data_IF_899268293222
#
_entry.id   IF_899268293222
#
_cell.length_a   1.000
_cell.length_b   1.000
_cell.length_c   1.000
_cell.angle_alpha   90.00
_cell.angle_beta   90.00
_cell.angle_gamma   90.00
#
_symmetry.space_group_name_H-M   'P 1'
#
loop_
_entity.id
_entity.type
_entity.pdbx_description
1 polymer ?
#
# COMPACT_ATOMS: atom_id res chain seq x y z
N UNK A 1 18.20 -15.02 -7.14
CA UNK A 1 17.07 -15.19 -8.07
C UNK A 1 16.06 -15.96 -7.65
N UNK A 2 15.10 -15.26 -7.06
CA UNK A 2 13.76 -15.62 -6.11
C UNK A 2 13.05 -17.14 -6.79
N UNK A 3 13.07 -17.76 -6.60
CA UNK A 3 12.07 -18.57 -7.06
C UNK A 3 10.67 -18.53 -6.75
N UNK A 4 9.80 -18.03 -7.97
CA UNK A 4 8.19 -17.97 -7.43
C UNK A 4 7.37 -19.15 -7.41
N UNK A 5 7.60 -19.17 -5.16
CA UNK A 5 7.06 -20.12 -4.32
C UNK A 5 5.40 -19.67 -4.19
N UNK A 6 5.08 -18.64 -4.71
CA UNK A 6 3.23 -18.69 -4.64
C UNK A 6 2.87 -18.64 -6.15
N UNK A 7 1.38 -19.08 -6.47
CA UNK A 7 0.45 -18.40 -7.65
C UNK A 7 0.17 -17.26 -7.36
N UNK A 8 -0.16 -16.13 -7.95
CA UNK A 8 -0.82 -15.00 -7.49
C UNK A 8 -1.82 -14.93 -6.93
N UNK A 9 -2.44 -14.32 -5.39
CA UNK A 9 -2.07 -12.80 -5.69
C UNK A 9 -0.53 -12.77 -4.13
N UNK A 10 -0.09 -13.67 -3.89
CA UNK A 10 0.52 -13.91 -2.84
C UNK A 10 2.18 -13.94 -2.94
N UNK A 11 2.21 -12.94 -4.41
CA UNK A 11 4.12 -12.56 -4.39
C UNK A 11 4.06 -11.07 -4.62
N UNK A 12 3.18 -10.22 -3.39
CA UNK A 12 3.25 -9.25 -3.03
C UNK A 12 4.00 -8.80 -2.02
N UNK A 13 4.77 -9.79 -1.60
CA UNK A 13 5.30 -9.28 -0.18
C UNK A 13 7.02 -10.40 -0.51
N UNK A 14 8.13 -9.69 -0.56
CA UNK A 14 9.34 -10.33 -0.04
C UNK A 14 9.77 -10.71 1.10
N UNK A 15 10.67 -12.44 1.35
CA UNK A 15 10.80 -12.90 2.41
C UNK A 15 11.72 -13.00 2.27
N UNK A 16 12.71 -12.69 3.27
CA UNK A 16 14.50 -13.03 3.72
C UNK A 16 14.63 -14.23 4.10
N UNK A 17 15.48 -15.24 3.71
CA UNK A 17 15.46 -16.03 4.09
C UNK A 17 16.72 -15.97 5.39
N UNK A 18 16.88 -17.01 6.17
CA UNK A 18 18.02 -16.97 7.01
C UNK A 18 19.44 -16.57 5.92
N UNK A 19 19.65 -17.42 5.11
CA UNK A 19 20.97 -17.43 4.48
C UNK A 19 20.93 -15.94 3.35
N UNK A 20 19.78 -15.69 2.86
CA UNK A 20 20.02 -14.13 2.33
C UNK A 20 20.02 -12.86 2.99
N UNK A 21 19.75 -13.44 4.32
CA UNK A 21 19.84 -12.19 5.13
C UNK A 21 21.64 -12.68 5.57
N UNK A 22 22.16 -13.54 5.35
CA UNK A 22 24.04 -13.70 5.90
C UNK A 22 24.72 -13.39 4.85
N UNK A 23 24.34 -14.04 3.66
CA UNK A 23 24.53 -12.98 2.45
C UNK A 23 24.39 -11.50 2.34
N UNK A 24 23.36 -10.96 2.71
CA UNK A 24 23.54 -9.27 2.71
C UNK A 24 24.34 -8.75 3.39
N UNK A 25 24.41 -9.28 4.57
CA UNK A 25 25.84 -8.92 5.64
C UNK A 25 27.10 -8.82 5.28
N UNK A 26 27.38 -9.97 4.50
CA UNK A 26 28.80 -10.28 3.62
C UNK A 26 28.66 -9.24 3.05
N UNK A 27 28.03 -8.89 1.71
CA UNK A 27 27.73 -7.79 0.95
C UNK A 27 28.21 -6.77 1.34
N UNK A 28 27.57 -6.54 2.25
CA UNK A 28 27.43 -4.91 3.05
C UNK A 28 29.01 -4.48 3.78
N UNK A 29 29.66 -5.87 4.46
CA UNK A 29 31.08 -5.43 4.93
C UNK A 29 31.96 -5.19 3.69
N UNK A 30 31.82 -6.56 2.69
CA UNK A 30 32.69 -6.48 1.25
C UNK A 30 32.27 -5.08 0.97
N UNK A 31 31.72 -4.42 0.54
CA UNK A 31 30.90 -2.74 0.25
C UNK A 31 31.62 -2.13 1.20
N UNK A 32 31.24 -1.60 2.03
CA UNK A 32 32.06 -0.75 3.31
C UNK A 32 33.62 -1.14 3.13
N UNK A 33 34.12 -1.99 2.76
CA UNK A 33 35.75 -1.83 2.46
C UNK A 33 36.36 -1.74 1.54
N UNK A 34 35.72 -1.43 0.38
CA UNK A 34 36.07 -1.32 -1.12
C UNK A 34 35.35 0.11 -1.93
N UNK A 35 34.21 0.80 -1.07
CA UNK A 35 33.69 1.93 -1.58
C UNK A 35 33.08 2.89 -0.37
N UNK A 36 33.66 4.34 -0.53
CA UNK A 36 33.06 5.02 0.15
C UNK A 36 31.46 5.48 0.24
N UNK A 37 31.09 4.93 -1.09
CA UNK A 37 29.42 5.05 -1.64
C UNK A 37 28.49 4.01 -2.15
N UNK A 38 27.58 3.40 -0.92
CA UNK A 38 27.07 2.20 -1.48
C UNK A 38 25.56 2.58 -1.57
N UNK A 39 25.28 1.87 -3.37
CA UNK A 39 23.79 2.24 -3.62
C UNK A 39 23.11 0.72 -3.60
N UNK A 40 22.31 0.22 -2.70
CA UNK A 40 21.76 -0.78 -2.66
C UNK A 40 20.51 -1.01 -3.25
N UNK A 41 20.33 -2.10 -4.08
CA UNK A 41 19.73 -2.86 -5.10
C UNK A 41 18.53 -3.37 -4.87
N UNK A 42 17.39 -3.24 -4.98
CA UNK A 42 16.08 -4.26 -4.71
C UNK A 42 14.48 -4.38 -5.69
N UNK A 43 14.32 -5.51 -5.68
CA UNK A 43 13.32 -5.59 -6.64
C UNK A 43 12.22 -4.85 -5.99
N UNK A 44 11.81 -5.16 -3.95
CA UNK A 44 10.39 -4.43 -3.39
C UNK A 44 11.45 -3.23 -2.37
N UNK A 45 10.29 -2.22 -2.32
CA UNK A 45 10.34 -1.32 -1.78
C UNK A 45 10.72 -1.84 -0.07
N UNK A 46 11.52 -1.20 0.93
CA UNK A 46 11.70 -2.41 2.25
C UNK A 46 10.27 -2.31 3.15
N UNK A 47 8.96 -1.59 2.85
CA UNK A 47 7.76 -1.73 3.37
C UNK A 47 7.15 -3.27 2.84
N UNK A 48 7.21 -4.04 1.81
CA UNK A 48 7.29 -4.98 0.88
C UNK A 48 7.97 -5.94 1.49
N UNK A 49 8.78 -5.80 2.50
CA UNK A 49 9.98 -6.99 2.92
C UNK A 49 9.71 -7.26 4.33
N UNK A 50 9.57 -8.65 4.78
CA UNK A 50 9.40 -9.98 5.85
C UNK A 50 10.98 -10.13 6.04
N UNK A 51 10.98 -9.99 7.10
CA UNK A 51 12.53 -11.01 7.49
C UNK A 51 11.46 -11.72 9.06
N UNK A 52 11.67 -13.22 8.53
CA UNK A 52 10.85 -14.16 9.30
C UNK A 52 11.25 -14.22 10.76
N UNK A 53 10.07 -14.10 11.67
CA UNK A 53 10.14 -14.21 13.01
C UNK A 53 10.42 -15.02 14.04
N UNK A 54 10.68 -15.89 13.20
CA UNK A 54 11.38 -17.24 14.43
C UNK A 54 13.00 -17.34 14.23
N UNK A 55 13.61 -16.56 13.80
CA UNK A 55 15.35 -16.70 13.60
C UNK A 55 15.36 -15.89 14.93
N UNK A 56 16.73 -15.94 15.54
CA UNK A 56 17.15 -15.48 16.24
C UNK A 56 18.64 -14.16 16.46
N UNK A 57 19.00 -14.29 14.67
CA UNK A 57 19.05 -12.84 14.12
C UNK A 57 18.11 -12.60 13.34
N UNK A 58 16.66 -12.13 13.70
CA UNK A 58 16.21 -10.86 12.80
C UNK A 58 16.62 -9.53 12.42
N UNK A 59 17.19 -9.96 10.89
CA UNK A 59 17.49 -8.06 10.67
C UNK A 59 16.72 -7.93 10.10
N UNK A 60 15.99 -6.71 10.40
CA UNK A 60 16.00 -4.98 10.46
C UNK A 60 16.41 -4.52 8.78
N UNK A 61 15.98 -4.92 7.91
CA UNK A 61 16.72 -4.41 6.67
C UNK A 61 17.09 -2.83 6.11
N UNK A 62 16.10 -2.49 6.72
CA UNK A 62 16.46 -0.79 6.83
C UNK A 62 17.51 -0.24 7.89
N UNK A 63 17.16 -1.16 9.12
CA UNK A 63 18.56 -1.07 10.05
C UNK A 63 19.81 -1.25 9.20
N UNK A 64 19.69 -2.55 8.96
CA UNK A 64 20.72 -3.28 8.06
C UNK A 64 21.89 -2.39 6.84
N UNK A 65 20.79 -1.87 5.78
CA UNK A 65 21.27 -0.30 5.14
C UNK A 65 21.58 0.39 5.66
N UNK A 66 20.85 0.98 6.69
CA UNK A 66 21.35 2.48 7.33
C UNK A 66 22.64 2.25 8.23
N UNK A 67 22.87 0.77 8.88
CA UNK A 67 24.18 0.87 9.72
C UNK A 67 25.08 1.34 8.94
N UNK A 68 25.37 1.25 7.68
CA UNK A 68 26.53 2.32 6.86
C UNK A 68 26.46 3.45 6.29
N UNK A 69 27.35 4.04 7.00
CA UNK A 69 27.57 5.51 6.56
C UNK A 69 27.54 5.48 5.44
N UNK A 70 28.21 5.05 4.58
CA UNK A 70 28.02 5.11 2.99
C UNK A 70 27.08 4.56 2.14
N UNK A 71 26.19 4.34 3.09
CA UNK A 71 24.72 3.79 2.28
C UNK A 71 23.86 4.78 1.43
N UNK A 72 24.05 5.51 0.56
CA UNK A 72 23.37 6.65 0.00
C UNK A 72 22.16 6.84 -0.14
N UNK A 73 21.83 5.35 -1.18
CA UNK A 73 20.63 5.39 -1.24
C UNK A 73 19.96 3.82 -1.96
N UNK A 74 18.62 3.43 -1.39
CA UNK A 74 17.97 2.21 -1.83
C UNK A 74 17.05 2.33 -3.37
N UNK A 75 17.68 1.94 -4.48
CA UNK A 75 16.98 1.94 -5.45
C UNK A 75 15.71 0.53 -5.44
N UNK A 76 14.47 0.60 -5.80
CA UNK A 76 13.82 -0.52 -6.16
C UNK A 76 12.87 -0.06 -6.90
N UNK A 77 12.06 -1.09 -7.10
CA UNK A 77 10.96 -1.20 -7.90
C UNK A 77 9.35 -1.38 -7.31
N UNK A 78 8.59 -2.65 -7.96
CA UNK A 78 7.03 -3.11 -7.77
C UNK A 78 6.21 -2.80 -7.46
N UNK A 79 6.08 -1.70 -6.71
CA UNK A 79 4.58 -0.47 -6.69
C UNK A 79 4.68 0.24 -8.16
N UNK A 80 5.77 0.79 -8.27
CA UNK A 80 6.01 1.60 -9.52
C UNK A 80 5.89 2.91 -9.65
N UNK A 81 4.11 3.16 -10.06
CA UNK A 81 3.60 4.52 -9.37
C UNK A 81 2.53 4.16 -8.93
N UNK A 82 1.75 3.09 -8.45
CA UNK A 82 0.91 2.32 -7.98
C UNK A 82 -0.27 2.80 -8.82
N UNK A 83 -0.35 2.58 -9.89
CA UNK A 83 -0.95 2.39 -10.78
C UNK A 83 -1.44 4.20 -11.59
N UNK A 84 -0.18 5.18 -11.31
CA UNK A 84 -0.20 6.30 -11.53
C UNK A 84 -1.05 7.33 -10.37
N UNK A 85 -0.97 6.54 -9.47
CA UNK A 85 -2.13 7.47 -8.27
C UNK A 85 -0.99 8.53 -7.32
N UNK A 86 1.01 7.39 -7.65
CA UNK A 86 1.61 8.42 -6.63
C UNK A 86 2.80 8.02 -7.31
N UNK A 87 3.46 9.48 -8.76
CA UNK A 87 4.17 9.52 -9.48
C UNK A 87 5.46 9.51 -9.28
N UNK A 88 5.37 9.94 -7.50
CA UNK A 88 7.15 10.31 -7.20
C UNK A 88 7.34 9.77 -5.71
N UNK A 89 7.49 8.20 -6.03
CA UNK A 89 7.65 7.32 -4.67
C UNK A 89 9.47 7.58 -4.00
N UNK A 90 9.57 8.62 -3.84
CA UNK A 90 10.93 8.85 -2.87
C UNK A 90 10.64 9.04 -1.16
N UNK A 91 11.32 8.93 -0.48
CA UNK A 91 11.28 9.00 0.83
C UNK A 91 12.64 8.74 1.37
N UNK A 92 13.00 9.78 2.65
CA UNK A 92 14.03 9.47 3.36
C UNK A 92 14.00 8.40 4.72
N UNK A 93 14.47 7.18 4.59
CA UNK A 93 14.22 6.38 6.09
C UNK A 93 14.85 7.12 6.99
N UNK A 94 14.42 6.60 8.25
CA UNK A 94 14.64 7.06 9.79
C UNK A 94 16.26 6.87 9.98
N UNK A 95 16.89 6.05 9.29
CA UNK A 95 18.48 5.99 9.22
C UNK A 95 19.38 7.36 8.12
N UNK A 96 18.28 8.19 7.61
CA UNK A 96 18.83 9.04 6.72
C UNK A 96 18.91 8.77 5.47
N UNK A 97 19.03 7.45 4.89
CA UNK A 97 19.73 6.78 3.35
C UNK A 97 18.40 7.74 2.62
N UNK A 98 18.36 7.31 1.50
CA UNK A 98 17.11 7.83 0.56
C UNK A 98 16.44 6.51 -0.08
N UNK A 99 15.29 6.39 -0.11
CA UNK A 99 14.60 5.12 -0.37
C UNK A 99 13.79 5.79 -1.61
N UNK A 100 14.39 5.06 -3.42
CA UNK A 100 13.84 5.84 -4.08
C UNK A 100 13.50 4.60 -5.07
N UNK A 101 11.98 4.85 -5.12
CA UNK A 101 11.25 3.51 -6.33
C UNK A 101 10.86 4.46 -7.38
N UNK A 102 11.04 3.18 -8.20
CA UNK A 102 10.99 4.00 -9.80
C UNK A 102 9.79 3.39 -10.89
N UNK A 103 8.93 4.52 -11.36
CA UNK A 103 8.22 4.30 -11.85
C UNK A 103 8.64 2.61 -13.25
N UNK A 104 7.86 1.92 -13.16
CA UNK A 104 8.00 0.97 -14.53
C UNK A 104 8.47 1.38 -16.26
N UNK A 105 9.03 0.49 -16.54
CA UNK A 105 9.41 1.09 -17.64
C UNK A 105 8.57 0.55 -18.77
N UNK A 106 7.64 -0.29 -18.67
CA UNK A 106 6.34 -1.18 -19.49
C UNK A 106 5.31 -0.06 -20.09
N UNK A 107 4.28 -0.05 -18.93
CA UNK A 107 3.25 1.39 -18.90
C UNK A 107 3.83 2.83 -18.89
N UNK A 108 4.71 3.06 -17.75
CA UNK A 108 5.35 4.42 -17.56
C UNK A 108 6.22 4.55 -18.48
N UNK A 109 7.40 4.31 -18.79
CA UNK A 109 8.56 4.34 -19.46
C UNK A 109 9.83 4.99 -19.31
N UNK A 110 9.76 4.89 -17.30
CA UNK A 110 10.39 5.28 -17.01
C UNK A 110 11.83 5.14 -16.48
N UNK A 111 13.18 5.99 -16.61
CA UNK A 111 14.33 5.56 -16.12
C UNK A 111 14.58 6.77 -15.28
N UNK A 112 15.92 6.52 -14.91
CA UNK A 112 16.80 6.89 -13.30
C UNK A 112 18.13 7.88 -13.85
N UNK A 113 17.95 8.75 -13.85
CA UNK A 113 19.86 9.33 -14.42
C UNK A 113 20.25 9.76 -13.03
N UNK A 114 21.31 9.19 -12.12
CA UNK A 114 21.80 9.38 -10.94
C UNK A 114 23.17 9.88 -11.21
N UNK A 115 23.71 10.98 -10.49
CA UNK A 115 25.46 11.00 -10.34
C UNK A 115 25.55 10.85 -8.96
N UNK A 116 26.76 10.62 -8.22
CA UNK A 116 27.56 10.99 -7.71
C UNK A 116 28.87 12.29 -7.36
N UNK A 117 28.99 13.15 -7.45
CA UNK A 117 29.20 14.82 -7.77
C UNK A 117 30.44 15.18 -6.31
N UNK A 118 31.25 15.18 -6.04
CA UNK A 118 32.09 15.29 -4.41
C UNK A 118 31.57 14.60 -3.80
N UNK A 119 31.10 13.55 -3.75
CA UNK A 119 30.53 13.01 -2.82
C UNK A 119 28.98 13.07 -2.53
N UNK A 120 28.47 14.05 -3.65
CA UNK A 120 26.87 14.54 -3.16
C UNK A 120 26.23 13.10 -4.33
N UNK A 121 24.98 12.89 -3.63
CA UNK A 121 23.78 11.97 -4.76
C UNK A 121 22.76 12.09 -4.94
N UNK A 122 22.67 12.88 -6.46
CA UNK A 122 21.83 13.42 -6.88
C UNK A 122 21.45 12.70 -8.45
N UNK A 123 19.51 13.04 -8.36
CA UNK A 123 19.15 11.77 -9.39
C UNK A 123 18.05 12.85 -9.67
N UNK A 124 17.36 12.43 -11.24
CA UNK A 124 16.17 12.67 -11.45
C UNK A 124 15.02 11.17 -12.38
N UNK A 125 14.19 11.41 -12.10
CA UNK A 125 13.55 10.22 -13.18
C UNK A 125 12.71 10.79 -13.90
N UNK A 126 13.29 10.16 -15.14
CA UNK A 126 12.90 10.77 -16.71
C UNK A 126 11.57 9.97 -17.66
N UNK A 127 10.91 10.23 -18.44
CA UNK A 127 10.77 9.56 -19.23
C UNK A 127 11.44 9.27 -20.28
N UNK A 128 11.53 7.78 -21.09
CA UNK A 128 11.91 8.05 -22.57
C UNK A 128 11.52 8.84 -23.30
N UNK A 129 12.25 9.14 -24.49
CA UNK A 129 12.27 10.02 -25.52
C UNK A 129 11.93 11.41 -24.60
N UNK A 130 12.11 11.71 -23.64
CA UNK A 130 11.98 13.23 -23.34
C UNK A 130 13.04 14.00 -23.03
N UNK A 131 13.53 14.78 -24.24
CA UNK A 131 14.31 15.58 -24.17
C UNK A 131 14.48 17.29 -24.32
N UNK A 132 15.06 18.06 -23.86
CA UNK A 132 16.14 17.99 -22.77
C UNK A 132 15.81 16.97 -21.86
N UNK A 133 17.41 16.42 -20.97
CA UNK A 133 17.43 16.11 -19.81
C UNK A 133 18.01 16.99 -18.77
N UNK A 134 18.19 17.16 -17.41
CA UNK A 134 18.57 18.07 -16.75
C UNK A 134 18.81 17.38 -15.33
N UNK A 135 20.12 17.27 -15.06
CA UNK A 135 20.22 16.82 -13.60
C UNK A 135 21.40 18.34 -13.13
N UNK A 136 20.92 18.82 -12.04
CA UNK A 136 21.62 19.83 -11.25
C UNK A 136 22.33 18.63 -10.37
N UNK A 137 23.34 18.88 -10.19
CA UNK A 137 24.31 17.82 -9.41
C UNK A 137 25.55 19.44 -7.88
N UNK A 138 25.01 19.95 -8.11
CA UNK A 138 25.50 21.36 -7.23
C UNK A 138 24.76 22.63 -7.74
N UNK A 139 24.04 23.57 -6.90
CA UNK A 139 23.78 22.86 -5.32
C UNK A 139 22.72 21.69 -4.92
N UNK A 140 22.94 21.25 -4.04
CA UNK A 140 22.52 19.83 -3.87
C UNK A 140 20.87 20.42 -3.59
N UNK A 141 19.82 19.34 -3.86
CA UNK A 141 18.33 19.19 -4.09
C UNK A 141 17.98 19.31 -2.31
N UNK A 142 17.36 20.29 -2.03
CA UNK A 142 17.35 20.48 -0.67
C UNK A 142 16.42 19.20 -0.02
N UNK A 143 15.52 18.66 -1.13
CA UNK A 143 14.73 17.55 -0.37
C UNK A 143 15.64 16.27 0.40
N UNK A 144 16.76 16.17 -0.81
CA UNK A 144 17.25 15.06 -0.82
C UNK A 144 18.70 15.33 0.14
N UNK A 145 18.82 15.94 1.20
CA UNK A 145 20.08 15.83 1.23
C UNK A 145 19.80 14.80 2.56
N UNK A 146 21.20 14.35 2.73
CA UNK A 146 21.67 13.26 4.05
C UNK A 146 22.17 13.56 4.80
N UNK A 147 22.25 14.04 5.65
CA UNK A 147 23.06 14.74 6.66
C UNK A 147 23.78 13.45 7.64
N UNK A 148 25.25 13.70 8.00
CA UNK A 148 26.50 12.69 8.08
C UNK A 148 26.45 11.40 7.01
N UNK A 149 26.00 11.51 6.00
CA UNK A 149 26.10 10.66 5.30
C UNK A 149 26.71 11.39 3.53
N UNK A 150 26.71 12.58 3.37
CA UNK A 150 26.93 13.21 2.41
C UNK A 150 27.98 14.49 3.03
N UNK A 151 29.25 15.13 2.46
CA UNK A 151 30.25 15.89 2.37
C UNK A 151 29.90 17.28 2.39
N UNK A 152 28.63 17.63 3.04
CA UNK A 152 27.58 18.91 2.73
C UNK A 152 27.97 20.32 2.82
N UNK A 153 29.31 20.31 4.13
CA UNK A 153 30.28 21.24 3.79
C UNK A 153 30.92 21.85 3.17
N UNK A 154 30.89 21.01 1.70
CA UNK A 154 31.64 21.35 0.40
C UNK A 154 30.81 22.31 -0.32
N UNK A 155 29.52 22.58 -0.26
CA UNK A 155 28.79 22.90 -1.33
C UNK A 155 28.85 24.75 -0.92
N UNK A 156 29.13 25.22 0.73
CA UNK A 156 29.09 26.88 0.61
C UNK A 156 30.87 27.04 0.22
N UNK A 157 31.71 26.28 0.15
CA UNK A 157 32.82 26.83 -0.39
C UNK A 157 33.06 26.79 -2.16
N UNK A 158 31.84 25.47 -2.78
CA UNK A 158 31.92 25.43 -4.31
C UNK A 158 32.22 27.33 -5.03
N UNK A 159 32.97 27.48 -5.57
CA UNK A 159 32.66 28.42 -6.66
C UNK A 159 32.08 28.23 -7.72
N UNK A 160 31.41 26.56 -8.14
CA UNK A 160 30.52 26.30 -9.15
C UNK A 160 29.10 25.86 -9.26
N UNK A 161 28.36 26.23 -9.51
CA UNK A 161 26.95 25.27 -10.15
C UNK A 161 27.43 24.27 -10.91
N UNK A 162 27.11 23.21 -11.27
CA UNK A 162 27.28 22.15 -12.08
C UNK A 162 25.65 21.20 -12.12
N UNK A 163 25.45 21.32 -13.51
CA UNK A 163 24.66 20.56 -14.42
C UNK A 163 25.07 19.81 -15.66
N UNK A 164 24.29 18.62 -15.25
CA UNK A 164 24.66 17.40 -16.04
C UNK A 164 23.23 17.70 -17.16
N UNK A 165 23.57 18.18 -18.47
CA UNK A 165 22.41 18.14 -19.81
C UNK A 165 22.89 17.41 -21.03
N UNK A 166 21.46 16.65 -21.04
CA UNK A 166 21.69 15.40 -22.24
C UNK A 166 20.52 15.94 -22.92
N UNK A 167 20.89 15.53 -24.27
CA UNK A 167 20.01 15.77 -25.46
C UNK A 167 20.33 14.64 -26.40
N UNK A 168 19.16 13.63 -27.22
CA UNK A 168 19.20 13.62 -28.43
C UNK A 168 20.15 13.99 -29.63
N UNK A 169 20.14 15.30 -29.29
CA UNK A 169 20.84 16.21 -30.36
C UNK A 169 21.53 17.01 -29.71
N UNK A 170 23.04 17.98 -30.11
CA UNK A 170 23.66 18.84 -28.96
C UNK A 170 22.89 19.78 -28.69
N UNK A 171 23.02 20.09 -27.10
CA UNK A 171 22.45 20.80 -26.38
C UNK A 171 23.10 22.50 -26.82
N UNK A 172 22.43 23.28 -27.00
CA UNK A 172 22.93 25.01 -27.27
C UNK A 172 22.84 25.68 -26.29
N UNK A 173 22.47 25.76 -25.43
CA UNK A 173 22.77 26.51 -24.25
C UNK A 173 22.00 25.82 -23.24
N UNK A 174 22.72 26.29 -21.92
CA UNK A 174 22.47 25.84 -20.58
C UNK A 174 22.22 27.17 -19.42
N UNK A 175 20.88 27.23 -19.52
CA UNK A 175 20.97 28.69 -18.54
C UNK A 175 20.63 28.48 -17.16
N UNK A 176 20.74 29.29 -16.57
CA UNK A 176 20.60 29.65 -14.86
C UNK A 176 19.89 30.61 -14.56
N UNK A 177 18.98 31.20 -13.48
CA UNK A 177 18.58 32.18 -12.83
C UNK A 177 18.16 31.86 -11.27
N UNK A 178 18.46 32.47 -10.65
CA UNK A 178 17.78 32.75 -8.85
C UNK A 178 16.38 33.82 -9.11
N UNK A 179 15.98 34.25 -9.71
CA UNK A 179 14.89 35.20 -9.56
C UNK A 179 13.77 35.30 -10.35
N UNK A 180 14.49 33.96 -11.98
CA UNK A 180 13.37 33.78 -12.95
C UNK A 180 13.83 35.46 -14.41
N UNK A 181 14.01 36.55 -13.78
CA UNK A 181 14.20 37.55 -14.72
C UNK A 181 16.06 37.54 -15.45
N UNK A 182 16.75 37.17 -14.12
CA UNK A 182 18.04 37.76 -14.78
C UNK A 182 18.75 36.29 -15.09
N UNK A 183 19.08 35.83 -16.34
CA UNK A 183 19.69 34.21 -16.74
C UNK A 183 21.05 34.58 -17.16
N UNK A 184 21.45 34.00 -16.33
CA UNK A 184 23.54 33.19 -16.73
C UNK A 184 23.67 32.23 -17.46
N UNK A 185 24.16 32.32 -18.55
CA UNK A 185 24.46 31.21 -19.75
C UNK A 185 25.84 30.35 -18.98
N UNK A 186 25.45 29.06 -18.67
CA UNK A 186 26.73 28.02 -18.30
C UNK A 186 27.49 27.91 -19.23
N UNK A 187 28.72 27.91 -18.51
CA UNK A 187 29.76 26.95 -19.93
C UNK A 187 29.89 25.79 -20.13
N UNK A 188 29.96 25.22 -20.98
CA UNK A 188 30.15 23.59 -21.66
C UNK A 188 31.69 23.40 -20.98
N UNK A 189 31.83 22.33 -20.46
CA UNK A 189 33.31 21.47 -20.10
C UNK A 189 33.59 20.58 -20.58
N UNK A 190 32.78 19.20 -20.18
CA UNK A 190 33.13 18.03 -20.93
C UNK A 190 31.74 17.41 -20.94
N UNK A 191 32.00 16.44 -22.07
CA UNK A 191 30.56 15.65 -22.17
C UNK A 191 29.31 16.27 -21.69
N UNK A 192 28.43 15.83 -20.87
CA UNK A 192 27.06 16.48 -20.37
C UNK A 192 27.19 17.44 -19.20
N UNK A 193 28.88 18.12 -18.63
CA UNK A 193 28.71 19.00 -17.50
C UNK A 193 28.65 20.58 -18.15
N UNK A 194 27.67 21.26 -17.60
CA UNK A 194 27.53 23.05 -18.03
C UNK A 194 28.03 23.10 -16.61
N UNK A 195 29.24 24.39 -16.38
CA UNK A 195 29.09 25.40 -15.14
C UNK A 195 29.27 26.44 -15.39
N UNK A 196 28.45 26.96 -13.89
CA UNK A 196 28.63 28.36 -13.85
C UNK A 196 29.26 28.99 -12.70
N UNK A 197 29.58 29.96 -12.56
CA UNK A 197 30.18 30.93 -11.33
C UNK A 197 28.69 31.09 -10.27
N UNK A 198 29.01 30.71 -9.15
CA UNK A 198 27.95 31.44 -8.18
C UNK A 198 28.56 32.02 -6.69
N UNK A 199 27.90 32.50 -6.04
CA UNK A 199 28.81 33.45 -4.99
C UNK A 199 27.94 32.69 -3.96
N UNK A 200 28.24 31.33 -3.40
CA UNK A 200 26.99 30.68 -2.04
C UNK A 200 27.04 31.20 -0.74
N UNK A 201 27.64 32.70 -0.54
CA UNK A 201 27.19 33.83 0.74
C UNK A 201 26.05 34.59 0.80
N UNK A 202 25.92 34.65 -0.58
CA UNK A 202 24.47 35.17 -0.65
C UNK A 202 22.94 34.19 -0.14
N UNK A 203 23.32 32.97 -0.36
CA UNK A 203 22.51 31.73 -0.09
C UNK A 203 22.54 31.34 1.46
N UNK A 204 22.88 31.95 2.20
CA UNK A 204 23.25 31.26 3.68
C UNK A 204 21.90 30.60 4.61
N UNK A 205 20.69 31.05 4.30
CA UNK A 205 19.62 31.06 5.16
C UNK A 205 18.40 30.88 4.41
N UNK A 206 17.82 29.52 5.01
CA UNK A 206 16.12 29.36 4.36
C UNK A 206 16.33 28.20 2.60
N UNK A 207 15.30 28.25 2.20
CA UNK A 207 15.25 27.75 0.80
C UNK A 207 15.25 28.82 -0.19
N UNK A 208 16.25 28.54 -1.26
CA UNK A 208 16.17 29.32 -2.18
C UNK A 208 16.14 28.26 -3.40
N UNK A 209 15.73 28.75 -4.42
CA UNK A 209 15.57 28.72 -5.90
C UNK A 209 16.66 28.40 -6.90
N UNK A 210 17.01 27.84 -7.78
CA UNK A 210 17.57 27.98 -9.06
C UNK A 210 16.67 27.41 -9.70
N UNK A 211 16.64 28.07 -11.14
CA UNK A 211 15.94 27.85 -12.15
C UNK A 211 17.01 27.83 -13.15
N UNK A 212 16.46 26.09 -14.12
CA UNK A 212 17.41 25.92 -15.21
C UNK A 212 16.80 26.02 -16.61
N UNK A 213 17.16 25.95 -17.38
CA UNK A 213 16.53 26.15 -18.93
C UNK A 213 17.56 25.47 -19.33
N UNK A 214 17.45 24.32 -20.26
CA UNK A 214 18.18 23.95 -21.48
C UNK A 214 17.35 23.95 -22.45
N UNK A 215 17.73 24.42 -23.57
CA UNK A 215 17.77 24.28 -25.12
C UNK A 215 18.63 23.39 -25.88
N UNK A 216 18.12 22.97 -26.86
CA UNK A 216 18.62 21.68 -27.71
C UNK A 216 18.73 22.43 -29.43
N UNK A 217 19.87 22.11 -29.90
CA UNK A 217 19.53 22.44 -31.49
C UNK A 217 18.19 22.00 -31.91
N UNK A 218 17.70 21.17 -32.14
CA UNK A 218 16.00 21.53 -32.25
C UNK A 218 15.17 22.46 -31.52
N UNK A 219 15.51 23.13 -30.46
CA UNK A 219 14.77 24.36 -29.75
C UNK A 219 14.11 23.63 -28.90
N UNK A 220 13.97 22.17 -28.31
CA UNK A 220 13.06 21.95 -27.19
C UNK A 220 13.68 22.50 -26.33
N UNK A 221 13.19 23.00 -25.41
CA UNK A 221 12.99 22.92 -23.88
C UNK A 221 13.02 22.37 -22.80
N UNK A 222 14.19 22.38 -21.88
CA UNK A 222 13.72 21.88 -20.13
C UNK A 222 13.59 22.62 -19.32
N UNK A 223 13.01 23.08 -18.77
CA UNK A 223 12.71 24.22 -17.23
C UNK A 223 12.42 23.34 -16.10
N UNK A 224 13.67 23.16 -15.27
CA UNK A 224 13.77 22.75 -14.02
C UNK A 224 13.69 23.83 -12.93
N UNK A 225 13.13 23.57 -11.65
CA UNK A 225 13.00 24.52 -10.83
C UNK A 225 13.73 23.61 -9.61
N UNK A 226 15.10 23.93 -9.22
CA UNK A 226 15.88 23.03 -8.27
C UNK A 226 15.77 24.07 -6.72
N UNK A 227 15.03 24.21 -5.98
CA UNK A 227 15.25 24.03 -4.37
C UNK A 227 15.86 23.60 -3.65
N UNK A 228 17.03 24.39 -3.13
CA UNK A 228 18.03 24.17 -2.53
C UNK A 228 18.47 24.99 -1.15
N UNK A 229 19.50 24.43 -0.17
CA UNK A 229 19.63 25.47 1.22
C UNK A 229 20.67 24.97 1.79
N UNK A 230 21.86 25.87 2.16
CA UNK A 230 23.10 26.04 2.73
C UNK A 230 23.20 25.68 4.05
N UNK A 231 21.79 26.40 4.96
CA UNK A 231 21.87 26.44 6.34
C UNK A 231 21.30 24.51 6.84
N UNK A 232 20.53 23.85 6.10
CA UNK A 232 20.37 22.59 6.58
C UNK A 232 19.02 22.24 6.60
N UNK A 233 18.36 23.83 6.46
CA UNK A 233 16.82 23.49 5.86
C UNK A 233 15.80 22.81 5.28
N UNK A 234 15.30 22.15 6.12
CA UNK A 234 14.74 20.86 5.65
C UNK A 234 13.50 20.18 4.80
N UNK A 235 13.24 19.91 3.33
CA UNK A 235 11.98 19.83 2.74
C UNK A 235 11.32 18.55 3.14
N UNK A 236 10.25 18.44 3.14
CA UNK A 236 9.64 17.48 3.35
C UNK A 236 9.58 16.66 1.70
N UNK A 237 9.13 15.28 2.04
CA UNK A 237 8.75 14.08 0.91
C UNK A 237 7.24 14.18 1.13
N UNK A 238 6.86 14.00 0.19
CA UNK A 238 5.42 13.71 -0.34
C UNK A 238 4.69 12.35 1.16
N UNK A 239 3.50 13.24 1.64
CA UNK A 239 3.00 12.01 2.58
C UNK A 239 2.63 10.61 2.54
N UNK A 240 1.82 10.85 0.91
CA UNK A 240 1.53 9.39 0.12
C UNK A 240 2.55 8.51 0.07
N UNK A 241 4.01 8.68 -0.68
CA UNK A 241 5.17 8.15 -1.00
C UNK A 241 5.67 7.90 0.39
N UNK A 242 5.62 8.57 1.36
CA UNK A 242 6.10 8.34 3.02
C UNK A 242 5.35 6.78 3.69
N UNK A 243 3.77 7.42 3.36
CA UNK A 243 3.18 5.86 4.16
C UNK A 243 3.68 5.04 3.44
N UNK A 244 3.57 5.02 1.82
CA UNK A 244 3.59 3.51 1.34
C UNK A 244 5.35 2.89 1.03
N UNK A 245 6.04 3.54 1.24
CA UNK A 245 7.63 3.13 1.46
C UNK A 245 8.23 3.01 2.95
N UNK A 246 7.74 3.90 4.00
CA UNK A 246 7.90 3.69 5.64
C UNK A 246 7.07 2.94 6.07
N UNK A 247 6.12 2.70 6.13
CA UNK A 247 5.03 1.67 6.64
C UNK A 247 5.18 -0.21 6.32
N UNK A 248 5.19 -0.77 7.26
CA UNK A 248 5.40 -2.57 6.99
C UNK A 248 3.75 -2.88 6.59
N UNK A 249 3.40 -3.22 5.08
CA UNK A 249 2.41 -3.33 4.15
C UNK A 249 1.91 -4.46 5.68
N UNK A 250 2.80 -5.44 5.73
CA UNK A 250 1.72 -6.52 6.62
C UNK A 250 1.56 -5.73 7.92
N UNK A 251 2.08 -5.15 8.85
CA UNK A 251 1.22 -4.61 9.87
C UNK A 251 -0.02 -3.94 9.10
N UNK A 252 -0.14 -3.22 8.32
CA UNK A 252 -1.06 -2.23 7.67
C UNK A 252 -2.74 -3.04 7.46
N UNK A 253 -1.84 -4.19 6.44
CA UNK A 253 -3.10 -5.23 6.48
C UNK A 253 -3.41 -5.93 7.19
N UNK A 254 -2.98 -6.03 8.05
CA UNK A 254 -3.30 -6.74 9.81
C UNK A 254 -4.57 -6.31 10.10
N UNK A 255 -3.84 -4.98 10.37
CA UNK A 255 -4.45 -3.69 11.01
C UNK A 255 -5.88 -3.52 10.57
N UNK A 256 -5.37 -3.35 9.13
CA UNK A 256 -7.40 -3.15 8.20
C UNK A 256 -8.04 -4.17 8.05
N UNK A 257 -7.58 -5.51 8.69
CA UNK A 257 -8.43 -6.80 8.55
C UNK A 257 -9.08 -6.87 10.00
N UNK A 258 -8.37 -6.19 10.64
CA UNK A 258 -8.68 -6.41 12.68
C UNK A 258 -9.74 -4.85 12.65
N UNK A 259 -9.64 -4.08 11.96
CA UNK A 259 -10.64 -3.40 12.39
C UNK A 259 -11.38 -3.59 11.53
N UNK A 260 -11.71 -4.35 10.25
CA UNK A 260 -13.07 -4.75 9.51
C UNK A 260 -13.55 -5.60 10.38
N UNK A 261 -13.16 -6.64 10.75
CA UNK A 261 -13.60 -7.46 12.00
C UNK A 261 -14.34 -6.86 13.09
N UNK A 262 -13.65 -5.96 13.35
CA UNK A 262 -14.28 -5.27 15.13
C UNK A 262 -15.85 -4.39 14.34
N UNK A 263 -15.70 -3.80 13.60
CA UNK A 263 -16.25 -3.13 12.85
C UNK A 263 -17.70 -3.91 12.37
N UNK A 264 -17.50 -5.14 12.00
CA UNK A 264 -18.43 -6.51 11.63
C UNK A 264 -18.91 -7.04 12.86
N UNK A 265 -18.53 -7.14 14.29
CA UNK A 265 -18.86 -8.02 15.09
C UNK A 265 -19.24 -7.14 16.43
N UNK A 266 -18.58 -6.31 16.90
CA UNK A 266 -18.56 -5.20 18.36
C UNK A 266 -20.01 -4.73 17.56
N UNK A 267 -20.56 -3.89 16.59
CA UNK A 267 -21.84 -3.33 16.64
C UNK A 267 -22.92 -3.90 17.12
N UNK A 268 -23.24 -5.67 16.68
CA UNK A 268 -23.82 -6.55 17.37
C UNK A 268 -23.87 -6.66 18.30
N UNK A 269 -22.87 -7.14 18.79
CA UNK A 269 -23.00 -7.30 20.59
C UNK A 269 -22.82 -6.57 21.16
N UNK A 270 -22.30 -5.53 20.82
CA UNK A 270 -23.44 -4.36 21.75
C UNK A 270 -24.89 -3.90 21.64
N UNK A 271 -25.17 -4.51 20.55
CA UNK A 271 -26.76 -3.95 20.47
C UNK A 271 -28.16 -5.36 21.39
N UNK A 272 -26.67 -6.35 21.34
CA UNK A 272 -27.21 -7.84 21.74
C UNK A 272 -27.59 -7.20 23.35
N UNK A 273 -26.04 -6.79 24.02
CA UNK A 273 -26.36 -6.11 25.31
C UNK A 273 -27.68 -5.16 25.64
N UNK A 274 -27.40 -3.96 25.06
CA UNK A 274 -28.41 -3.44 24.93
C UNK A 274 -29.62 -3.30 24.87
N UNK A 275 -30.38 -3.47 26.34
CA UNK A 275 -32.04 -3.73 26.27
C UNK A 275 -32.59 -2.37 25.48
N UNK A 276 -32.53 -1.70 24.59
CA UNK A 276 -33.24 -0.77 24.35
C UNK A 276 -32.09 -0.14 22.65
N UNK A 277 -32.58 -0.15 21.59
CA UNK A 277 -32.10 0.70 20.66
C UNK A 277 -31.36 2.38 20.77
N UNK A 278 -29.97 1.99 20.37
CA UNK A 278 -29.56 3.76 20.72
C UNK A 278 -30.44 4.61 20.04
N UNK A 279 -30.83 6.04 20.78
CA UNK A 279 -31.30 7.23 20.13
C UNK A 279 -30.47 7.93 19.44
N UNK A 280 -31.17 7.96 17.75
CA UNK A 280 -29.89 8.90 16.90
C UNK A 280 -30.93 10.10 16.12
N UNK A 281 -30.51 10.93 16.49
CA UNK A 281 -31.30 12.43 16.07
C UNK A 281 -31.81 12.23 14.08
N UNK A 282 -30.98 11.51 13.61
CA UNK A 282 -31.50 11.30 12.21
C UNK A 282 -32.31 10.14 11.78
N UNK A 283 -33.19 10.07 11.31
CA UNK A 283 -34.19 9.22 10.94
C UNK A 283 -34.03 8.07 10.23
N UNK A 284 -32.99 8.21 9.10
CA UNK A 284 -32.37 6.91 8.66
C UNK A 284 -31.45 6.14 9.29
N UNK A 285 -30.52 7.42 9.92
CA UNK A 285 -29.95 6.26 10.79
C UNK A 285 -30.58 5.23 12.28
N UNK A 286 -31.38 6.22 12.83
CA UNK A 286 -32.31 5.43 13.87
C UNK A 286 -32.90 4.36 13.14
N UNK A 287 -33.26 4.03 11.97
CA UNK A 287 -34.18 3.00 11.23
C UNK A 287 -33.05 1.87 11.22
N UNK A 288 -31.88 2.26 10.79
CA UNK A 288 -30.63 1.49 10.36
C UNK A 288 -30.45 0.73 11.92
N UNK A 289 -30.07 1.74 12.53
CA UNK A 289 -29.75 1.07 14.17
C UNK A 289 -30.63 0.16 14.66
N UNK A 290 -31.95 0.42 14.62
CA UNK A 290 -33.29 -0.42 15.21
C UNK A 290 -33.56 -1.53 13.85
N UNK A 291 -32.84 -1.48 13.11
CA UNK A 291 -32.54 -3.24 12.09
C UNK A 291 -31.71 -4.05 12.52
N UNK A 292 -30.71 -3.11 12.86
CA UNK A 292 -29.69 -4.26 13.30
C UNK A 292 -29.37 -4.56 14.94
N UNK A 293 -30.48 -3.69 15.87
CA UNK A 293 -30.76 -3.77 16.96
C UNK A 293 -31.69 -5.43 16.99
N UNK A 294 -32.63 -5.16 16.35
CA UNK A 294 -33.46 -6.22 16.54
C UNK A 294 -33.01 -7.28 15.62
N UNK A 295 -31.77 -7.62 14.62
CA UNK A 295 -31.06 -8.66 14.13
C UNK A 295 -30.03 -9.42 15.12
N UNK A 296 -30.09 -8.34 16.04
CA UNK A 296 -28.70 -8.66 16.91
C UNK A 296 -29.56 -10.03 18.20
N UNK A 297 -30.87 -9.60 17.92
CA UNK A 297 -31.78 -10.60 19.12
C UNK A 297 -31.94 -11.40 18.63
N UNK A 298 -32.29 -11.74 17.37
CA UNK A 298 -32.12 -13.10 16.79
C UNK A 298 -31.15 -14.21 16.76
N UNK A 299 -30.97 -15.16 17.70
CA UNK A 299 -30.10 -16.41 17.60
C UNK A 299 -29.70 -17.17 16.77
N UNK A 300 -30.61 -17.91 16.03
CA UNK A 300 -30.55 -18.21 14.64
C UNK A 300 -29.64 -17.82 13.55
N UNK A 301 -29.56 -16.54 13.85
CA UNK A 301 -29.05 -15.01 13.16
C UNK A 301 -27.76 -14.89 13.37
N UNK A 302 -27.53 -14.04 14.68
CA UNK A 302 -26.94 -13.66 15.34
C UNK A 302 -25.58 -14.80 15.87
N UNK A 303 -25.46 -15.63 16.36
CA UNK A 303 -24.35 -16.33 16.59
C UNK A 303 -23.71 -17.02 14.92
N UNK A 304 -24.47 -17.70 14.07
CA UNK A 304 -23.60 -17.78 13.00
C UNK A 304 -22.70 -16.86 12.55
N UNK A 305 -23.56 -15.82 12.40
CA UNK A 305 -22.29 -14.16 12.13
C UNK A 305 -21.72 -14.34 12.94
N UNK A 306 -21.66 -13.88 14.46
CA UNK A 306 -20.39 -14.05 15.30
C UNK A 306 -19.51 -15.38 15.26
N UNK A 307 -20.21 -16.39 15.31
CA UNK A 307 -18.99 -17.69 15.14
C UNK A 307 -17.99 -17.70 13.83
N UNK A 308 -18.56 -17.17 12.56
CA UNK A 308 -18.41 -16.91 10.92
C UNK A 308 -17.18 -15.65 11.10
N UNK A 309 -17.37 -14.53 11.83
CA UNK A 309 -16.27 -13.44 11.94
C UNK A 309 -15.41 -14.06 12.92
N UNK A 310 -15.83 -14.66 14.06
CA UNK A 310 -14.04 -15.39 15.16
C UNK A 310 -13.92 -16.38 14.15
N UNK A 311 -14.29 -17.38 12.85
CA UNK A 311 -13.99 -18.39 12.94
C UNK A 311 -12.56 -17.78 11.71
N UNK A 312 -12.69 -16.37 10.97
CA UNK A 312 -11.41 -15.67 10.68
C UNK A 312 -10.68 -15.72 10.18
N UNK A 313 -10.17 -14.98 11.93
CA UNK A 313 -8.90 -15.39 12.44
C UNK A 313 -7.96 -16.60 12.69
N UNK A 314 -8.87 -17.66 13.35
CA UNK A 314 -8.36 -18.93 13.34
C UNK A 314 -8.50 -20.21 12.45
N UNK A 315 -9.42 -20.12 12.01
CA UNK A 315 -9.97 -21.10 10.84
C UNK A 315 -9.02 -21.59 9.55
N UNK A 316 -9.14 -22.64 8.73
CA UNK A 316 -8.55 -22.64 7.47
C UNK A 316 -9.80 -21.83 6.77
N UNK A 317 -9.28 -21.00 5.92
CA UNK A 317 -10.07 -20.64 4.85
C UNK A 317 -9.94 -21.33 3.43
N UNK A 318 -8.85 -21.69 3.25
CA UNK A 318 -9.25 -22.91 2.11
C UNK A 318 -8.06 -24.14 2.61
N UNK A 319 -8.50 -25.44 1.90
CA UNK A 319 -7.90 -26.24 1.92
C UNK A 319 -7.51 -27.44 0.66
N UNK A 320 -6.72 -27.16 -0.19
CA UNK A 320 -6.29 -27.69 -1.42
C UNK A 320 -4.91 -27.82 -1.73
N UNK A 321 -4.93 -27.86 -3.13
CA UNK A 321 -3.44 -28.25 -3.97
C UNK A 321 -2.55 -26.95 -4.00
N UNK A 322 -2.27 -26.50 -3.33
CA UNK A 322 -1.68 -24.63 -3.66
C UNK A 322 -0.53 -24.89 -3.89
N UNK A 323 0.33 -25.94 -4.33
CA UNK A 323 1.56 -25.79 -4.92
C UNK A 323 1.33 -27.22 -5.95
N UNK A 324 2.10 -27.71 -6.59
CA UNK A 324 1.48 -28.81 -8.38
C UNK A 324 2.22 -29.88 -6.92
N UNK A 325 1.35 -31.02 -6.69
CA UNK A 325 0.87 -32.25 -5.67
C UNK A 325 1.54 -32.23 -4.42
N UNK A 326 0.79 -30.71 -4.08
CA UNK A 326 1.00 -30.44 -2.74
C UNK A 326 -0.35 -29.76 -2.14
N UNK A 327 -0.78 -30.54 -0.58
CA UNK A 327 -2.25 -30.06 -0.32
C UNK A 327 -1.37 -29.58 0.85
N UNK A 328 -2.11 -28.10 1.08
CA UNK A 328 -1.69 -26.69 2.10
C UNK A 328 -3.63 -26.60 2.70
N UNK A 329 -3.24 -25.66 3.54
CA UNK A 329 -4.01 -24.99 4.07
C UNK A 329 -3.96 -23.59 4.09
N UNK A 330 -4.53 -22.61 3.68
CA UNK A 330 -4.54 -20.99 3.82
C UNK A 330 -5.32 -20.67 5.33
N UNK A 331 -4.66 -19.94 5.75
CA UNK A 331 -4.98 -19.17 7.11
C UNK A 331 -4.82 -17.90 7.21
N UNK A 332 -5.80 -16.76 7.96
CA UNK A 332 -5.44 -15.27 7.62
C UNK A 332 -4.07 -14.93 7.61
N UNK A 333 -3.09 -15.44 8.74
CA UNK A 333 -1.77 -15.22 8.85
C UNK A 333 -1.01 -16.21 8.35
N UNK A 334 -1.29 -16.79 7.46
CA UNK A 334 -0.29 -17.32 6.62
C UNK A 334 -0.88 -18.67 5.82
N UNK A 335 -0.12 -19.73 5.15
CA UNK A 335 -0.29 -20.90 4.75
C UNK A 335 0.76 -21.48 5.22
N UNK A 336 0.28 -23.00 5.34
CA UNK A 336 0.56 -23.83 5.84
C UNK A 336 0.68 -25.19 4.70
N UNK A 337 1.85 -25.75 4.09
CA UNK A 337 1.92 -26.90 3.31
C UNK A 337 2.71 -27.53 3.77
N UNK A 338 2.70 -28.87 4.06
CA UNK A 338 3.76 -30.25 4.48
C UNK A 338 4.33 -29.73 5.63
N UNK A 339 3.51 -28.83 7.01
CA UNK A 339 4.30 -28.89 7.97
C UNK A 339 4.75 -27.35 8.51
N UNK A 340 5.19 -26.92 6.83
CA UNK A 340 6.09 -25.67 6.59
C UNK A 340 4.89 -24.47 7.35
N UNK A 341 5.49 -23.26 7.73
CA UNK A 341 4.74 -22.43 7.94
C UNK A 341 5.10 -20.87 7.17
N UNK A 342 4.35 -20.89 6.06
CA UNK A 342 4.76 -19.34 5.65
C UNK A 342 4.22 -18.47 5.30
N UNK A 343 4.30 -17.18 6.34
CA UNK A 343 4.11 -16.15 6.20
C UNK A 343 3.31 -15.28 5.34
N UNK A 344 2.03 -14.89 5.25
CA UNK A 344 1.86 -14.13 4.04
C UNK A 344 0.80 -13.61 4.63
N UNK A 345 1.38 -11.97 4.39
CA UNK A 345 0.48 -11.11 5.17
C UNK A 345 -0.85 -10.49 4.08
N UNK A 346 -0.62 -10.53 2.70
CA UNK A 346 -1.45 -10.33 1.75
C UNK A 346 -3.09 -11.54 1.97
N UNK A 347 -3.14 -12.66 3.16
CA UNK A 347 -3.87 -13.25 3.44
C UNK A 347 -4.65 -12.53 4.13
N UNK A 348 -4.01 -11.50 4.83
CA UNK A 348 -5.08 -10.19 5.53
C UNK A 348 -5.82 -9.25 4.88
N UNK A 349 -5.47 -9.23 3.72
CA UNK A 349 -5.91 -7.95 2.55
C UNK A 349 -7.06 -8.79 1.82
N UNK A 350 -6.85 -10.21 1.47
CA UNK A 350 -8.14 -10.97 0.69
C UNK A 350 -9.12 -11.02 1.84
N UNK A 351 -8.89 -11.62 3.21
CA UNK A 351 -10.05 -11.63 4.27
C UNK A 351 -10.72 -10.04 4.80
N UNK A 352 -9.75 -9.05 4.48
CA UNK A 352 -10.34 -7.49 4.59
C UNK A 352 -11.45 -7.47 3.14
N UNK A 353 -11.13 -7.91 2.28
CA UNK A 353 -12.36 -7.81 0.99
C UNK A 353 -13.14 -8.71 0.97
N UNK A 354 -13.38 -9.82 1.59
CA UNK A 354 -14.40 -10.79 1.87
C UNK A 354 -15.37 -10.13 3.12
N UNK A 355 -14.68 -9.64 4.06
CA UNK A 355 -15.50 -8.52 5.32
C UNK A 355 -15.89 -7.55 4.63
N UNK A 356 -15.54 -6.87 4.18
CA UNK A 356 -15.82 -5.58 3.25
C UNK A 356 -16.60 -5.43 2.31
N UNK A 357 -16.94 -6.44 1.61
CA UNK A 357 -17.46 -6.57 0.45
C UNK A 357 -18.52 -7.94 0.62
N UNK A 358 -18.51 -8.51 1.49
CA UNK A 358 -19.07 -9.67 1.73
C UNK A 358 -19.78 -9.67 3.45
N UNK A 359 -19.05 -9.85 3.99
CA UNK A 359 -20.21 -9.80 5.67
C UNK A 359 -20.72 -8.73 6.04
N UNK A 360 -19.83 -7.63 6.27
CA UNK A 360 -20.25 -6.18 6.92
C UNK A 360 -21.96 -6.24 5.70
N UNK A 361 -21.79 -6.18 4.34
CA UNK A 361 -22.59 -5.79 3.33
C UNK A 361 -23.99 -7.07 4.26
N UNK A 362 -23.72 -8.05 3.92
CA UNK A 362 -24.50 -9.02 4.99
C UNK A 362 -25.34 -9.28 5.96
N UNK A 363 -24.35 -8.31 6.55
CA UNK A 363 -25.44 -8.01 7.99
C UNK A 363 -26.43 -6.67 7.69
N UNK A 364 -26.31 -5.79 7.19
CA UNK A 364 -27.21 -4.69 6.54
C UNK A 364 -28.10 -5.26 5.84
N UNK A 365 -28.06 -5.84 4.99
CA UNK A 365 -29.07 -7.10 3.87
C UNK A 365 -30.29 -7.48 4.96
N UNK A 366 -29.61 -8.52 5.39
CA UNK A 366 -30.40 -9.44 6.42
C UNK A 366 -31.16 -8.59 7.38
N UNK A 367 -30.82 -7.62 7.88
CA UNK A 367 -31.25 -6.43 8.80
C UNK A 367 -32.38 -5.72 7.86
N UNK A 368 -32.25 -5.75 6.76
CA UNK A 368 -33.04 -4.57 5.80
C UNK A 368 -34.13 -6.01 5.59
N UNK A 369 -34.10 -7.20 5.28
CA UNK A 369 -35.14 -8.35 5.17
C UNK A 369 -35.56 -8.59 6.26
N UNK A 370 -35.73 -8.36 7.53
CA UNK A 370 -36.03 -8.71 8.60
C UNK A 370 -36.94 -7.11 9.15
N UNK A 371 -36.83 -6.07 8.59
CA UNK A 371 -37.34 -4.97 8.49
C UNK A 371 -38.95 -5.18 7.62
N UNK A 372 -38.31 -5.76 6.57
CA UNK A 372 -39.51 -6.48 5.73
C UNK A 372 -40.46 -7.75 6.26
N UNK A 373 -39.61 -8.28 6.64
CA UNK A 373 -40.49 -9.44 7.45
C UNK A 373 -41.66 -9.12 8.49
N UNK A 374 -41.18 -8.09 9.20
CA UNK A 374 -41.51 -7.67 9.95
C UNK A 374 -42.87 -6.56 10.26
N UNK A 375 -42.59 -5.60 9.45
CA UNK A 375 -43.80 -4.99 8.89
C UNK A 375 -44.38 -4.58 7.73
N UNK A 376 -43.76 -5.57 6.14
CA UNK A 376 -44.18 -5.59 5.23
C UNK A 376 -45.39 -6.44 4.93
N UNK A 377 -46.83 -6.06 4.71
CA UNK A 377 -48.10 -6.81 4.55
C UNK A 377 -47.42 -7.48 3.11
N UNK A 378 -48.15 -8.72 2.97
CA UNK A 378 -48.24 -9.28 1.90
C UNK A 378 -47.58 -9.05 0.67
N UNK A 379 -46.10 -9.01 0.14
CA UNK A 379 -45.80 -8.23 -0.84
C UNK A 379 -46.12 -9.59 -1.98
N UNK A 380 -46.35 -10.05 -2.77
CA UNK A 380 -46.34 -10.72 -3.55
C UNK A 380 -45.60 -10.58 -5.08
N UNK A 381 -45.23 -11.25 -6.07
CA UNK A 381 -44.82 -10.94 -7.54
C UNK A 381 -43.89 -10.28 -7.31
N UNK A 382 -43.74 -9.39 -8.25
CA UNK A 382 -42.23 -8.14 -8.63
C UNK A 382 -41.62 -7.84 -7.18
N UNK A 383 -42.80 -7.30 -6.50
CA UNK A 383 -42.46 -6.38 -5.16
C UNK A 383 -41.48 -7.47 -4.22
N UNK A 384 -41.76 -8.61 -3.93
CA UNK A 384 -41.31 -9.41 -3.22
C UNK A 384 -39.43 -8.99 -4.03
N UNK A 385 -39.41 -9.68 -5.14
CA UNK A 385 -38.49 -9.53 -6.17
C UNK A 385 -37.51 -8.17 -5.86
N UNK A 386 -38.46 -7.28 -6.12
CA UNK A 386 -37.85 -5.71 -5.71
C UNK A 386 -36.60 -5.55 -4.48
N UNK A 387 -38.11 -6.47 -3.49
CA UNK A 387 -37.20 -6.30 -1.59
C UNK A 387 -36.08 -7.05 -1.55
N UNK A 388 -35.97 -8.27 -2.74
CA UNK A 388 -35.05 -9.03 -2.37
C UNK A 388 -33.42 -8.88 -3.28
N UNK A 389 -33.55 -7.67 -4.45
CA UNK A 389 -32.65 -6.95 -4.67
C UNK A 389 -31.01 -7.06 -3.97
N UNK A 390 -30.94 -6.31 -3.28
CA UNK A 390 -29.45 -6.01 -2.46
C UNK A 390 -28.93 -7.60 -1.70
N UNK A 391 -29.92 -8.67 -1.97
CA UNK A 391 -29.40 -10.11 -1.22
C UNK A 391 -28.73 -10.40 -2.83
N UNK A 392 -29.89 -10.64 -3.60
CA UNK A 392 -29.27 -10.95 -4.58
C UNK A 392 -28.18 -10.48 -5.74
N UNK A 393 -28.44 -9.09 -5.42
CA UNK A 393 -26.72 -8.58 -5.76
C UNK A 393 -25.63 -9.02 -4.94
N UNK A 394 -25.43 -9.00 -3.54
CA UNK A 394 -24.96 -9.25 -2.37
C UNK A 394 -23.97 -11.40 -2.78
N UNK A 395 -25.10 -11.91 -3.32
CA UNK A 395 -25.01 -13.18 -3.74
C UNK A 395 -24.15 -13.41 -5.09
N UNK A 396 -24.81 -12.73 -6.07
CA UNK A 396 -23.66 -12.73 -7.32
C UNK A 396 -22.23 -12.36 -7.53
N UNK A 397 -22.17 -11.12 -5.93
CA UNK A 397 -20.93 -10.58 -5.84
C UNK A 397 -19.82 -12.21 -5.22
N UNK A 398 -20.42 -12.76 -4.42
CA UNK A 398 -19.87 -14.11 -3.77
C UNK A 398 -19.07 -15.04 -4.60
N UNK A 399 -20.75 -15.03 -5.15
CA UNK A 399 -20.52 -16.20 -6.56
C UNK A 399 -19.49 -16.00 -7.75
N UNK A 400 -19.18 -14.63 -8.01
CA UNK A 400 -18.34 -13.79 -8.74
C UNK A 400 -17.16 -14.21 -8.02
N UNK A 401 -16.37 -13.82 -6.51
CA UNK A 401 -15.57 -14.22 -5.75
C UNK A 401 -15.28 -15.30 -5.50
N UNK A 402 -16.44 -16.51 -5.49
CA UNK A 402 -15.98 -17.94 -5.46
C UNK A 402 -15.20 -18.54 -6.98
N UNK A 403 -15.76 -17.92 -8.01
CA UNK A 403 -15.54 -18.19 -9.07
C UNK A 403 -14.00 -17.95 -9.69
N UNK A 404 -13.70 -16.57 -8.85
CA UNK A 404 -12.22 -16.94 -9.64
C UNK A 404 -11.48 -17.56 -8.60
N UNK A 405 -11.93 -17.41 -7.01
CA UNK A 405 -11.22 -18.62 -6.12
C UNK A 405 -11.24 -20.05 -7.01
N UNK A 406 -12.14 -20.43 -7.97
CA UNK A 406 -12.07 -21.73 -8.23
C UNK A 406 -10.79 -21.51 -9.55
N UNK A 407 -10.97 -20.86 -10.22
CA UNK A 407 -9.95 -20.39 -11.29
C UNK A 407 -8.38 -20.41 -10.95
N UNK A 408 -7.99 -19.94 -9.71
CA UNK A 408 -6.78 -19.66 -8.98
C UNK A 408 -6.48 -21.06 -8.22
N UNK A 409 -7.08 -21.57 -7.69
CA UNK A 409 -6.90 -22.54 -6.33
C UNK A 409 -7.59 -24.03 -6.70
N UNK A 410 -7.96 -23.60 -7.84
CA UNK A 410 -8.37 -25.18 -8.24
C UNK A 410 -9.86 -26.01 -7.31
N UNK A 411 -10.60 -27.05 -8.13
CA UNK A 411 -11.57 -27.88 -7.47
C UNK A 411 -11.86 -28.02 -5.80
N UNK A 412 -10.68 -28.39 -5.36
CA UNK A 412 -10.31 -28.98 -4.31
C UNK A 412 -10.61 -27.88 -3.36
N UNK A 413 -9.66 -27.08 -3.26
CA UNK A 413 -9.93 -25.37 -2.74
C UNK A 413 -10.79 -24.67 -2.69
N UNK A 414 -11.74 -25.16 -3.73
CA UNK A 414 -13.02 -24.41 -3.97
C UNK A 414 -14.11 -25.56 -3.19
N UNK A 415 -13.64 -26.24 -3.06
CA UNK A 415 -15.26 -27.14 -2.60
C UNK A 415 -14.68 -27.09 -0.51
N UNK A 416 -13.28 -26.99 -0.04
CA UNK A 416 -13.37 -27.08 0.61
C UNK A 416 -12.73 -25.55 1.25
N UNK A 417 -13.42 -24.76 0.67
CA UNK A 417 -13.01 -23.05 0.72
C UNK A 417 -14.33 -22.21 1.76
N UNK A 418 -13.55 -22.59 3.13
CA UNK A 418 -14.90 -21.88 4.07
C UNK A 418 -15.14 -20.32 4.15
N UNK A 419 -13.94 -20.21 3.89
CA UNK A 419 -14.25 -18.45 3.57
C UNK A 419 -14.75 -17.77 2.10
N UNK A 420 -14.73 -18.84 0.95
CA UNK A 420 -15.37 -18.19 -0.27
C UNK A 420 -17.14 -19.41 -0.29
N UNK A 421 -16.66 -20.61 -0.42
CA UNK A 421 -17.85 -21.18 -0.76
C UNK A 421 -18.99 -21.77 0.47
N UNK A 422 -18.80 -21.95 1.38
CA UNK A 422 -19.10 -22.60 2.75
C UNK A 422 -20.06 -20.95 3.13
N UNK A 423 -19.34 -19.97 2.92
CA UNK A 423 -19.88 -18.45 3.31
C UNK A 423 -21.06 -18.29 2.40
N UNK A 424 -21.27 -18.34 1.13
CA UNK A 424 -22.55 -18.62 0.21
C UNK A 424 -23.58 -19.34 1.03
N UNK A 425 -23.46 -20.84 1.06
CA UNK A 425 -24.26 -21.74 1.58
C UNK A 425 -24.78 -21.08 3.10
N UNK A 426 -24.10 -20.31 3.98
CA UNK A 426 -24.05 -19.64 4.95
C UNK A 426 -25.10 -18.23 5.11
N UNK A 427 -24.92 -17.45 4.02
CA UNK A 427 -25.12 -16.36 3.64
C UNK A 427 -26.75 -16.95 2.90
N UNK A 428 -27.14 -17.85 2.34
CA UNK A 428 -28.62 -18.60 1.61
C UNK A 428 -29.16 -19.14 2.80
N UNK A 429 -28.35 -19.38 4.27
CA UNK A 429 -29.28 -20.38 5.16
C UNK A 429 -29.58 -19.23 6.09
N UNK A 430 -29.06 -18.25 6.06
CA UNK A 430 -29.09 -17.23 7.21
C UNK A 430 -30.55 -16.10 6.15
N UNK A 431 -30.10 -15.78 5.23
CA UNK A 431 -31.55 -15.31 4.26
C UNK A 431 -32.98 -16.04 4.53
N UNK A 432 -32.80 -17.45 4.43
CA UNK A 432 -33.46 -17.90 4.58
C UNK A 432 -33.93 -18.34 5.98
N UNK A 433 -33.54 -18.00 7.03
CA UNK A 433 -33.99 -18.42 8.52
C UNK A 433 -34.42 -17.06 8.43
N UNK A 434 -34.08 -15.99 8.60
CA UNK A 434 -34.80 -14.59 8.31
C UNK A 434 -36.18 -14.40 7.68
N UNK A 435 -36.40 -14.81 6.59
CA UNK A 435 -37.46 -14.32 5.88
C UNK A 435 -38.46 -15.56 6.20
N UNK A 436 -38.13 -16.68 6.96
CA UNK A 436 -39.34 -17.73 7.57
C UNK A 436 -39.48 -17.85 8.80
N UNK A 437 -39.12 -16.30 9.56
CA UNK A 437 -38.98 -16.50 11.28
C UNK A 437 -40.63 -16.22 11.38
N UNK A 438 -40.43 -17.54 12.68
CA UNK A 438 -41.67 -17.75 13.27
C UNK A 438 -42.68 -16.89 13.37
N UNK A 439 -44.39 -16.89 12.63
CA UNK A 439 -44.85 -15.50 13.02
C UNK A 439 -45.27 -15.10 14.90
N UNK A 440 -44.96 -15.94 15.47
CA UNK A 440 -45.08 -15.58 16.98
C UNK A 440 -43.65 -15.13 17.48
N UNK A 441 -42.28 -15.38 17.30
CA UNK A 441 -41.29 -14.84 17.31
C UNK A 441 -41.33 -13.28 16.61
N UNK A 442 -41.95 -13.12 15.28
CA UNK A 442 -41.86 -11.90 14.62
C UNK A 442 -43.45 -10.53 15.72
N UNK A 443 -43.70 -11.75 16.09
CA UNK A 443 -44.89 -10.75 17.66
C UNK A 443 -43.80 -10.42 18.35
N UNK A 444 -43.17 -10.93 19.00
CA UNK A 444 -42.57 -10.90 19.96
C UNK A 444 -41.29 -10.02 19.77
N UNK A 445 -40.81 -9.70 18.73
CA UNK A 445 -39.80 -8.93 18.49
C UNK A 445 -40.31 -7.72 18.02
N UNK A 446 -41.71 -7.46 17.75
CA UNK A 446 -42.74 -6.18 17.01
C UNK A 446 -42.58 -5.68 18.68
N UNK A 447 -43.25 -6.35 19.80
CA UNK A 447 -43.54 -5.58 21.08
C UNK A 447 -41.97 -5.38 22.27
N UNK A 448 -41.27 -5.87 21.61
CA UNK A 448 -39.73 -5.23 22.06
C UNK A 448 -40.01 -4.21 21.57
N UNK A 449 -39.96 -3.51 20.00
CA UNK A 449 -40.10 -1.90 19.51
C UNK A 449 -41.49 -1.11 20.14
N UNK A 450 -42.56 -1.69 21.06
CA UNK A 450 -43.64 -1.05 21.34
C UNK A 450 -43.57 -0.74 22.62
N UNK A 451 -42.34 -1.43 23.99
CA UNK A 451 -43.20 -1.41 24.93
C UNK A 451 -42.04 0.04 25.34
N UNK A 452 -43.03 1.12 26.25
CA UNK A 452 -42.83 2.48 26.10
C UNK A 452 -42.06 3.33 26.79
N UNK A 453 -41.80 4.50 26.24
CA UNK A 453 -40.02 5.18 26.60
C UNK A 453 -39.83 5.18 28.58
#
# INVERSE_FOLDING_TARGET
>A
MSRPWSRRPFNFIGILDAGEQQLLQKLKVEAESKADHIVWFGHYPTSCILSLENEPSKVNIRQLIGSSRGSHVYVCGHLHSMGGLVTKMYTKQKKGYLELELGDWKDNRMYRLAAIDHGHFSFVDQKHNVWPLVLVTNPKHARYIMHGREPLQLIPDSSHIRILAFSDVDVKNVDISFDQISWMTCRHTKGPLYVCHWLPHLFKKGVHYLYVKVYDELGREAFVEHPFTLDGSVMSFEITARILLMLDAGVVFQAIFGTLLMINVMPLVVFRLCKRPPRLRVKYGRQMIRRLWLLSKIDRVFYPIVLYAAYLPFGPWAIGELIDGHVGAIFAWGILIKGSFIPEPFTYMYGSVQLMFVQVPLVFVLAHCLDYRLYGYSARGVRRLILNLPFVFLLSIQLLLAYFFWLEYGTMSFMFGPLRTWSIALSLLLWYKTLNLPPEYCRHLLKLTETPS
#
